data_IF_524002418739
#
_entry.id   IF_524002418739
#
_cell.length_a   1.000
_cell.length_b   1.000
_cell.length_c   1.000
_cell.angle_alpha   90.00
_cell.angle_beta   90.00
_cell.angle_gamma   90.00
#
_symmetry.space_group_name_H-M   'P 1'
#
loop_
_entity.id
_entity.type
_entity.pdbx_description
1 polymer ?
#
# COMPACT_ATOMS: atom_id res chain seq x y z
N UNK A 1 14.30 34.29 7.05
CA UNK A 1 13.73 33.32 6.40
C UNK A 1 14.21 33.80 4.61
N UNK A 2 15.98 33.48 3.72
CA UNK A 2 16.17 33.92 2.87
C UNK A 2 15.37 33.85 1.35
N UNK A 3 14.55 32.92 1.56
CA UNK A 3 13.37 33.29 -0.38
C UNK A 3 14.24 31.94 -1.36
N UNK A 4 15.38 31.47 -0.24
CA UNK A 4 15.84 30.33 -1.11
C UNK A 4 14.81 28.98 -1.23
N UNK A 5 14.55 28.52 -2.62
CA UNK A 5 13.77 27.36 -2.23
C UNK A 5 14.99 26.15 -2.63
N UNK A 6 14.88 25.32 -1.76
CA UNK A 6 15.60 24.35 -1.74
C UNK A 6 15.32 23.14 -2.54
N UNK A 7 15.78 22.21 -2.86
CA UNK A 7 14.84 21.00 -3.80
C UNK A 7 16.04 19.43 -2.97
N UNK A 8 15.17 18.98 -2.50
CA UNK A 8 15.25 17.98 -1.50
C UNK A 8 16.13 17.05 -1.78
N UNK A 9 16.29 16.39 -3.43
CA UNK A 9 16.75 15.64 -4.20
C UNK A 9 18.14 16.23 -4.79
N UNK A 10 18.70 17.55 -4.84
CA UNK A 10 19.74 17.66 -5.46
C UNK A 10 20.55 18.85 -4.08
N UNK A 11 19.83 19.02 -3.38
CA UNK A 11 20.76 20.11 -2.53
C UNK A 11 21.70 19.61 -1.46
N UNK A 12 21.69 18.40 -1.39
CA UNK A 12 22.46 17.36 -0.32
C UNK A 12 22.00 17.56 1.28
N UNK A 13 20.62 18.30 1.81
CA UNK A 13 20.11 18.25 2.88
C UNK A 13 20.47 17.49 3.86
N UNK A 14 20.50 17.58 5.12
CA UNK A 14 20.75 17.00 6.32
C UNK A 14 19.28 16.71 6.75
N UNK A 15 18.72 15.74 6.83
CA UNK A 15 17.34 15.98 8.03
C UNK A 15 17.27 15.29 8.71
N UNK A 16 17.32 15.78 10.40
CA UNK A 16 17.06 15.44 11.23
C UNK A 16 15.53 15.10 11.70
N UNK A 17 15.44 13.55 11.67
CA UNK A 17 14.32 12.97 12.46
C UNK A 17 14.47 12.63 13.84
N UNK A 18 13.38 12.63 14.57
CA UNK A 18 13.03 11.88 16.30
C UNK A 18 12.62 10.66 16.14
N UNK A 19 12.81 9.60 14.54
CA UNK A 19 13.07 8.66 14.99
C UNK A 19 14.11 7.73 15.69
N UNK A 20 13.66 6.53 15.85
CA UNK A 20 14.73 6.23 16.98
C UNK A 20 15.11 4.58 16.24
N UNK A 21 16.52 4.17 15.39
CA UNK A 21 16.54 3.21 14.19
C UNK A 21 16.36 1.53 14.69
N UNK A 22 16.28 1.32 16.00
CA UNK A 22 16.09 0.26 16.70
C UNK A 22 14.60 0.12 16.80
N UNK A 23 13.51 1.16 17.42
CA UNK A 23 11.95 1.40 17.50
C UNK A 23 11.56 1.41 15.98
N UNK A 24 12.00 1.85 14.89
CA UNK A 24 11.97 1.57 13.32
C UNK A 24 12.28 0.12 12.72
N UNK A 25 13.12 -0.58 13.52
CA UNK A 25 12.94 -1.91 13.30
C UNK A 25 12.23 -3.03 13.42
N UNK A 26 12.13 -2.58 14.66
CA UNK A 26 10.94 -4.00 15.73
C UNK A 26 9.49 -3.45 15.26
N UNK A 27 9.24 -2.34 14.78
CA UNK A 27 8.10 -2.00 13.79
C UNK A 27 7.66 -2.61 12.96
N UNK A 28 8.72 -2.49 11.92
CA UNK A 28 8.97 -3.15 10.46
C UNK A 28 8.53 -4.62 10.47
N UNK A 29 9.61 -5.37 11.59
CA UNK A 29 9.31 -7.03 11.65
C UNK A 29 8.21 -7.27 12.58
N UNK A 30 7.49 -6.47 13.39
CA UNK A 30 6.47 -6.95 14.24
C UNK A 30 5.11 -6.81 12.74
N UNK A 31 5.05 -5.54 12.08
CA UNK A 31 4.48 -5.12 11.59
C UNK A 31 4.33 -6.78 9.94
N UNK A 32 5.37 -6.98 9.68
CA UNK A 32 6.02 -7.49 8.85
C UNK A 32 5.42 -9.47 9.27
N UNK A 33 5.89 -9.35 10.28
CA UNK A 33 5.47 -10.91 11.24
C UNK A 33 4.11 -11.31 11.16
N UNK A 34 3.42 -10.39 11.89
CA UNK A 34 2.39 -10.01 11.72
C UNK A 34 1.25 -10.21 10.65
N UNK A 35 1.46 -9.43 9.81
CA UNK A 35 0.80 -9.75 8.45
C UNK A 35 1.04 -11.07 7.47
N UNK A 36 2.08 -11.25 7.70
CA UNK A 36 3.02 -12.82 6.65
C UNK A 36 2.66 -13.62 7.39
N UNK A 37 2.29 -14.10 8.84
CA UNK A 37 2.47 -15.22 9.09
C UNK A 37 1.15 -15.30 10.00
N UNK A 38 0.49 -14.62 10.49
CA UNK A 38 -0.96 -14.67 11.05
C UNK A 38 -2.27 -14.62 9.88
N UNK A 39 -1.81 -12.99 9.78
CA UNK A 39 -3.27 -12.26 8.72
C UNK A 39 -3.14 -13.22 7.73
N UNK A 40 -1.99 -13.05 6.53
CA UNK A 40 -2.03 -13.35 5.27
C UNK A 40 -2.57 -15.06 5.18
N UNK A 41 -1.77 -15.46 5.87
CA UNK A 41 -3.03 -17.18 5.60
C UNK A 41 -3.88 -17.57 6.12
N UNK A 42 -4.47 -17.17 7.15
CA UNK A 42 -6.29 -17.31 7.14
C UNK A 42 -7.04 -16.33 6.09
N UNK A 43 -6.49 -15.45 5.65
CA UNK A 43 -7.00 -14.67 4.69
C UNK A 43 -7.41 -15.55 3.12
N UNK A 44 -6.02 -16.25 2.82
CA UNK A 44 -5.88 -17.00 1.28
C UNK A 44 -6.16 -18.14 1.83
N UNK A 45 -6.55 -18.62 2.82
CA UNK A 45 -7.12 -20.14 3.02
C UNK A 45 -8.72 -19.77 2.69
N UNK A 46 -9.16 -18.65 3.38
CA UNK A 46 -10.72 -17.95 3.73
C UNK A 46 -11.24 -17.37 2.10
N UNK A 47 -10.15 -16.98 1.22
CA UNK A 47 -10.56 -16.22 0.19
C UNK A 47 -10.32 -17.17 -1.13
N UNK A 48 -10.12 -18.65 -1.40
CA UNK A 48 -10.12 -19.97 -2.24
C UNK A 48 -11.43 -19.64 -2.09
N UNK A 49 -12.37 -19.78 -1.50
CA UNK A 49 -13.66 -20.15 -1.18
C UNK A 49 -14.46 -19.05 -1.66
N UNK A 50 -14.02 -18.06 -2.05
CA UNK A 50 -14.72 -16.48 -2.50
C UNK A 50 -14.85 -16.18 -3.75
N UNK A 51 -15.80 -16.12 -4.76
CA UNK A 51 -16.44 -15.78 -5.76
C UNK A 51 -15.56 -14.70 -6.77
N UNK A 52 -15.41 -13.76 -5.24
CA UNK A 52 -14.93 -12.18 -5.95
C UNK A 52 -13.52 -11.92 -5.85
N UNK A 53 -13.04 -13.06 -4.91
CA UNK A 53 -11.41 -12.90 -4.56
C UNK A 53 -10.23 -11.86 -5.70
N UNK A 54 -9.84 -10.82 -4.84
CA UNK A 54 -9.21 -10.43 -3.61
C UNK A 54 -10.66 -9.58 -3.08
N UNK A 55 -11.54 -9.65 -3.81
CA UNK A 55 -12.79 -8.36 -3.67
C UNK A 55 -13.79 -8.92 -2.36
N UNK A 56 -14.57 -8.03 -1.68
CA UNK A 56 -15.52 -8.42 -1.02
C UNK A 56 -17.14 -9.27 -2.20
N UNK A 57 -17.42 -10.73 -1.20
CA UNK A 57 -18.80 -10.96 -2.13
C UNK A 57 -19.80 -9.80 -2.30
N UNK A 58 -20.07 -8.90 -1.83
CA UNK A 58 -20.73 -7.92 -1.85
C UNK A 58 -20.65 -6.85 -2.76
N UNK A 59 -19.81 -6.90 -3.31
CA UNK A 59 -19.11 -6.02 -4.20
C UNK A 59 -19.85 -6.36 -5.71
N UNK A 60 -20.28 -5.71 -6.37
CA UNK A 60 -21.10 -6.19 -7.65
C UNK A 60 -19.74 -6.46 -9.18
N UNK A 61 -19.88 -6.68 -10.14
CA UNK A 61 -18.47 -7.14 -11.10
C UNK A 61 -18.43 -5.30 -11.77
N UNK A 62 -19.32 -4.64 -12.32
CA UNK A 62 -19.05 -3.46 -11.95
C UNK A 62 -18.65 -2.67 -10.83
N UNK A 63 -18.63 -2.09 -9.85
CA UNK A 63 -17.60 -1.82 -8.77
C UNK A 63 -16.61 -2.85 -8.67
N UNK A 64 -16.25 -3.75 -8.73
CA UNK A 64 -14.23 -4.35 -9.01
C UNK A 64 -13.84 -3.84 -10.11
N UNK A 65 -14.78 -3.40 -11.37
CA UNK A 65 -13.97 -3.39 -12.61
C UNK A 65 -13.88 -2.12 -12.42
N UNK A 66 -14.61 -1.02 -12.32
CA UNK A 66 -14.06 0.63 -11.69
C UNK A 66 -12.86 0.56 -11.20
N UNK A 67 -12.93 0.06 -9.72
CA UNK A 67 -11.34 -0.12 -8.94
C UNK A 67 -10.83 -0.68 -9.36
N UNK A 68 -10.51 -2.10 -10.45
CA UNK A 68 -9.55 -2.26 -11.74
C UNK A 68 -8.88 -1.28 -12.39
N UNK A 69 -10.06 -0.86 -13.19
CA UNK A 69 -9.72 0.45 -14.22
C UNK A 69 -9.15 1.28 -13.48
N UNK A 70 -9.57 2.20 -12.25
CA UNK A 70 -9.17 3.20 -11.47
C UNK A 70 -7.42 2.76 -11.05
N UNK A 71 -7.47 1.92 -11.22
CA UNK A 71 -6.09 1.11 -10.26
C UNK A 71 -4.72 1.02 -11.83
N UNK A 72 -5.40 0.38 -12.91
CA UNK A 72 -4.91 0.38 -13.99
C UNK A 72 -4.81 1.66 -14.73
N UNK A 73 -4.85 2.92 -14.63
CA UNK A 73 -5.32 3.79 -15.35
C UNK A 73 -4.25 4.45 -13.96
N UNK A 74 -4.02 4.46 -12.74
CA UNK A 74 -2.91 4.89 -12.08
C UNK A 74 -1.48 4.57 -11.84
N UNK A 75 -1.43 3.63 -12.94
CA UNK A 75 -0.06 2.45 -12.98
C UNK A 75 0.72 3.44 -14.03
N UNK A 76 1.97 3.25 -13.58
CA UNK A 76 2.90 3.97 -14.40
C UNK A 76 3.04 3.39 -15.53
N UNK A 77 3.03 1.96 -16.01
CA UNK A 77 2.49 1.52 -17.23
C UNK A 77 1.77 2.27 -17.94
N UNK A 78 0.25 2.19 -17.77
CA UNK A 78 -0.83 3.02 -18.10
C UNK A 78 0.10 4.70 -18.21
N UNK A 79 0.12 4.95 -17.38
CA UNK A 79 1.18 6.41 -17.77
C UNK A 79 2.02 6.49 -18.98
N UNK A 80 2.62 5.85 -18.89
CA UNK A 80 3.86 5.65 -20.12
C UNK A 80 3.29 5.07 -21.51
N UNK A 81 2.56 4.31 -21.52
CA UNK A 81 1.78 3.94 -22.57
C UNK A 81 0.89 5.16 -23.27
N UNK A 82 0.46 5.81 -22.70
CA UNK A 82 -0.44 7.37 -23.04
C UNK A 82 0.65 7.89 -23.64
N UNK A 83 1.77 8.22 -22.26
CA UNK A 83 2.29 9.12 -23.24
C UNK A 83 3.14 8.62 -24.61
N UNK A 84 3.31 7.26 -25.12
CA UNK A 84 3.48 6.80 -26.13
C UNK A 84 2.64 6.58 -27.17
N UNK A 85 1.48 7.38 -26.95
CA UNK A 85 0.36 7.99 -27.86
C UNK A 85 -0.93 6.85 -27.73
N UNK A 86 -0.71 5.72 -27.19
CA UNK A 86 -1.15 4.30 -27.42
C UNK A 86 -2.83 4.65 -27.06
N UNK A 87 -3.98 3.96 -27.69
CA UNK A 87 -5.28 4.25 -27.53
C UNK A 87 -5.49 3.10 -26.63
N UNK A 88 -6.94 3.83 -25.91
CA UNK A 88 -7.55 3.22 -24.75
C UNK A 88 -7.58 1.87 -24.99
N UNK A 89 -8.11 1.02 -26.32
CA UNK A 89 -8.47 -0.19 -26.37
C UNK A 89 -6.79 -1.01 -26.94
N UNK A 90 -6.25 -0.11 -26.93
CA UNK A 90 -4.94 -1.17 -27.12
C UNK A 90 -3.98 -1.39 -25.59
N UNK A 91 -3.96 0.37 -25.12
CA UNK A 91 -3.65 -0.35 -23.99
C UNK A 91 -4.42 -1.47 -22.89
N UNK A 92 -5.66 -1.72 -23.26
CA UNK A 92 -6.54 -2.79 -22.46
C UNK A 92 -5.75 -3.93 -22.50
N UNK A 93 -5.75 -3.89 -23.69
CA UNK A 93 -5.10 -5.27 -24.76
C UNK A 93 -3.85 -5.68 -23.97
N UNK A 94 -2.51 -4.38 -24.24
CA UNK A 94 -1.71 -4.73 -23.37
C UNK A 94 -1.89 -4.86 -21.72
N UNK A 95 -2.78 -4.97 -21.21
CA UNK A 95 -2.85 -5.06 -19.64
C UNK A 95 -3.26 -6.08 -19.33
N UNK A 96 -3.73 -7.31 -20.89
CA UNK A 96 -4.51 -8.68 -20.37
C UNK A 96 -3.59 -9.34 -21.35
N UNK A 97 -3.00 -8.97 -21.50
CA UNK A 97 -1.01 -10.23 -22.51
C UNK A 97 -0.44 -10.20 -20.69
N UNK A 98 -0.21 -11.80 -21.18
CA UNK A 98 1.03 -12.10 -20.05
C UNK A 98 1.98 -12.08 -20.46
N UNK A 99 2.52 -11.59 -19.45
CA UNK A 99 4.27 -11.09 -19.33
C UNK A 99 5.10 -11.53 -18.23
N UNK A 100 6.45 -11.78 -18.89
CA UNK A 100 7.23 -12.34 -17.83
C UNK A 100 7.30 -10.83 -16.72
N UNK A 101 7.53 -10.91 -15.37
CA UNK A 101 7.33 -9.95 -14.31
C UNK A 101 7.64 -10.36 -12.93
N UNK A 102 8.30 -9.65 -11.99
CA UNK A 102 8.52 -9.93 -10.80
C UNK A 102 7.26 -9.32 -10.13
N UNK A 103 6.91 -10.00 -9.09
CA UNK A 103 5.90 -9.72 -7.98
C UNK A 103 6.59 -9.69 -6.41
N UNK A 104 5.99 -8.83 -5.83
CA UNK A 104 6.32 -9.24 -4.64
C UNK A 104 5.26 -10.17 -3.66
N UNK A 105 5.96 -11.08 -2.73
CA UNK A 105 5.50 -11.66 -1.59
C UNK A 105 5.84 -11.90 -0.67
N UNK A 106 5.39 -12.18 0.23
CA UNK A 106 6.26 -12.05 1.53
C UNK A 106 7.06 -13.02 2.26
N UNK A 107 7.58 -13.74 0.99
CA UNK A 107 9.06 -14.48 1.13
C UNK A 107 10.06 -14.00 0.22
N UNK A 108 9.73 -12.76 -0.57
CA UNK A 108 10.74 -12.08 -1.29
C UNK A 108 9.72 -11.78 -3.04
N UNK A 109 10.87 -11.59 -3.70
CA UNK A 109 9.97 -11.02 -5.25
C UNK A 109 10.28 -12.51 -5.88
N UNK A 110 9.03 -12.94 -6.44
CA UNK A 110 8.74 -13.94 -7.24
C UNK A 110 8.86 -13.78 -8.54
N UNK A 111 9.90 -14.14 -9.91
CA UNK A 111 9.54 -14.20 -11.34
C UNK A 111 8.15 -15.09 -11.45
N UNK A 112 7.71 -14.34 -12.61
CA UNK A 112 5.51 -14.98 -12.51
C UNK A 112 5.52 -14.66 -14.25
N UNK A 113 4.65 -15.34 -14.77
CA UNK A 113 4.18 -15.34 -15.80
C UNK A 113 2.92 -14.59 -15.92
N UNK A 114 2.40 -13.44 -15.86
CA UNK A 114 0.67 -13.13 -15.78
C UNK A 114 0.60 -11.61 -16.19
N UNK A 115 -0.37 -11.29 -16.21
CA UNK A 115 -0.87 -10.00 -16.98
C UNK A 115 -0.75 -9.03 -16.14
N UNK A 116 -0.20 -7.62 -16.60
CA UNK A 116 -0.41 -6.55 -15.73
C UNK A 116 -2.01 -6.48 -15.22
N UNK A 117 -3.27 -6.98 -15.30
CA UNK A 117 -4.39 -6.70 -14.70
C UNK A 117 -4.40 -7.59 -13.53
N UNK A 118 -3.85 -9.32 -13.79
CA UNK A 118 -3.75 -9.71 -12.47
C UNK A 118 -2.68 -9.83 -12.06
N UNK A 119 -1.65 -9.07 -11.83
CA UNK A 119 -0.79 -8.20 -11.22
C UNK A 119 -1.13 -7.26 -10.34
N UNK A 120 -2.09 -6.39 -10.43
CA UNK A 120 -3.45 -5.30 -10.05
C UNK A 120 -4.31 -6.36 -9.12
N UNK A 121 -4.93 -7.65 -9.60
CA UNK A 121 -5.46 -7.79 -8.62
C UNK A 121 -4.50 -8.74 -7.31
N UNK A 122 -3.21 -9.20 -7.63
CA UNK A 122 -2.12 -9.87 -6.62
C UNK A 122 -1.86 -8.87 -5.64
N UNK A 123 -1.79 -8.03 -5.66
CA UNK A 123 -1.07 -6.87 -4.94
C UNK A 123 -2.44 -5.98 -4.42
N UNK A 124 -3.86 -6.39 -4.39
CA UNK A 124 -4.92 -6.00 -3.96
C UNK A 124 -5.35 -7.09 -3.21
N UNK A 125 -4.61 -7.93 -3.15
CA UNK A 125 -5.69 -9.41 -1.97
C UNK A 125 -4.06 -9.61 -0.71
N UNK A 126 -3.43 -8.64 -0.24
CA UNK A 126 -2.17 -8.03 0.59
C UNK A 126 -2.87 -7.12 1.33
N UNK A 127 -2.71 -8.05 2.75
CA UNK A 127 -2.97 -6.85 4.20
C UNK A 127 -2.21 -5.66 4.32
N UNK A 128 -2.64 -4.27 4.28
CA UNK A 128 -2.46 -3.47 4.68
C UNK A 128 -2.47 -2.48 5.98
N UNK A 129 -1.38 -2.04 6.58
CA UNK A 129 -1.11 -1.90 8.02
C UNK A 129 -0.28 -0.44 7.88
N UNK A 130 -0.74 0.28 9.04
CA UNK A 130 -0.23 1.38 9.43
C UNK A 130 0.64 1.60 11.02
N UNK A 131 1.46 1.81 11.25
CA UNK A 131 1.68 0.98 12.56
C UNK A 131 2.31 3.07 12.80
N UNK A 132 2.33 3.25 14.05
CA UNK A 132 2.96 4.56 14.96
C UNK A 132 3.15 4.38 16.24
N UNK A 133 4.56 4.69 16.23
CA UNK A 133 5.00 4.63 17.84
C UNK A 133 5.27 5.78 18.13
N UNK A 134 4.73 6.58 19.08
CA UNK A 134 4.74 7.98 19.67
C UNK A 134 5.22 8.08 20.89
N UNK A 135 6.07 9.39 21.45
CA UNK A 135 6.29 9.74 22.94
C UNK A 135 5.14 10.42 23.45
N UNK A 136 4.60 9.76 24.46
CA UNK A 136 3.64 10.52 25.26
C UNK A 136 4.16 11.94 25.79
N UNK A 137 5.25 12.13 26.31
CA UNK A 137 5.38 13.36 26.97
C UNK A 137 5.83 14.51 25.82
N UNK A 138 5.88 14.22 25.01
CA UNK A 138 6.31 15.53 23.91
C UNK A 138 5.97 14.95 22.12
N UNK A 139 5.11 14.14 21.98
CA UNK A 139 4.69 13.73 20.88
C UNK A 139 5.76 13.31 19.60
N UNK A 140 6.63 13.20 19.72
CA UNK A 140 7.75 12.78 18.90
C UNK A 140 7.65 11.68 18.39
N UNK A 141 7.95 11.25 17.07
CA UNK A 141 7.35 9.91 16.69
C UNK A 141 8.69 9.20 16.43
N UNK A 142 8.88 7.96 17.18
CA UNK A 142 9.84 6.98 17.03
C UNK A 142 10.11 6.11 16.27
N UNK A 143 9.02 5.69 15.51
CA UNK A 143 8.88 4.67 14.71
C UNK A 143 7.46 4.64 13.77
N UNK A 144 7.53 4.46 12.32
CA UNK A 144 6.43 5.15 11.63
C UNK A 144 6.91 4.05 10.57
N UNK A 145 5.62 3.06 10.55
CA UNK A 145 4.98 2.30 9.40
C UNK A 145 4.49 2.72 8.27
N UNK A 146 4.18 2.98 7.28
CA UNK A 146 3.24 3.39 6.65
C UNK A 146 2.42 1.75 5.39
N UNK A 147 3.07 1.51 5.54
CA UNK A 147 2.97 -0.14 4.70
C UNK A 147 3.86 -1.43 5.33
N UNK A 148 3.51 -2.46 4.13
CA UNK A 148 4.25 -3.75 4.21
C UNK A 148 5.63 -3.21 3.73
N UNK A 149 5.64 -2.86 2.56
CA UNK A 149 7.03 -2.12 2.16
C UNK A 149 6.64 -1.12 0.52
N UNK A 150 7.46 0.01 1.37
CA UNK A 150 6.91 0.96 0.41
C UNK A 150 7.65 1.15 -1.21
N UNK A 151 8.19 -0.25 -1.70
CA UNK A 151 8.76 0.04 -2.79
C UNK A 151 7.18 -0.86 -3.85
N UNK A 152 6.27 -1.42 -3.29
CA UNK A 152 5.29 -1.94 -3.56
C UNK A 152 3.99 -1.45 -3.37
N UNK A 153 3.46 -0.78 -2.11
CA UNK A 153 2.43 -0.68 -1.50
C UNK A 153 2.97 1.13 -1.04
N UNK A 154 3.30 2.13 -1.70
CA UNK A 154 3.40 3.86 -1.55
C UNK A 154 2.31 4.25 -0.82
N UNK A 155 1.47 3.39 -0.53
CA UNK A 155 0.06 4.37 -0.37
C UNK A 155 0.21 4.29 1.54
N UNK A 156 0.44 5.15 2.17
CA UNK A 156 0.48 5.48 3.04
C UNK A 156 -0.78 5.15 3.94
N UNK A 157 -1.13 4.11 5.37
CA UNK A 157 -1.80 4.03 5.85
C UNK A 157 -2.04 4.44 7.12
N UNK A 158 -0.98 5.01 7.63
CA UNK A 158 -1.09 5.95 9.07
C UNK A 158 -1.29 7.49 8.57
N UNK A 159 -0.79 8.46 7.48
CA UNK A 159 -1.23 9.47 7.20
C UNK A 159 -2.35 9.69 6.56
N UNK A 160 -2.68 8.68 5.23
CA UNK A 160 -3.80 8.79 4.00
C UNK A 160 -4.94 7.87 4.22
N UNK A 161 -4.53 6.81 5.05
CA UNK A 161 -5.54 5.25 5.59
C UNK A 161 -7.14 6.40 6.54
N UNK A 162 -7.90 6.22 5.36
CA UNK A 162 -9.20 6.64 6.36
C UNK A 162 -10.09 5.34 6.72
N UNK A 163 -10.00 5.15 7.83
CA UNK A 163 -10.84 3.66 8.14
C UNK A 163 -12.21 4.80 9.67
N UNK A 164 -13.36 3.52 9.61
CA UNK A 164 -14.67 4.22 10.39
C UNK A 164 -13.31 4.04 12.00
N UNK A 165 -13.58 5.19 12.76
CA UNK A 165 -12.96 5.23 14.37
C UNK A 165 -13.18 3.76 14.77
N UNK A 166 -15.00 3.93 14.95
CA UNK A 166 -15.04 2.83 15.96
C UNK A 166 -15.20 3.28 17.39
N UNK A 167 -14.63 2.52 18.43
CA UNK A 167 -14.05 2.47 19.77
C UNK A 167 -12.92 3.13 19.84
N UNK A 168 -12.07 3.16 19.35
CA UNK A 168 -11.47 3.87 19.14
C UNK A 168 -11.42 5.86 19.56
N UNK A 169 -12.38 6.19 19.11
CA UNK A 169 -13.06 7.42 19.55
C UNK A 169 -13.33 7.58 20.91
N UNK A 170 -12.98 6.42 22.01
CA UNK A 170 -13.88 7.36 23.26
C UNK A 170 -12.68 7.93 24.23
N UNK A 171 -11.13 7.67 23.95
CA UNK A 171 -10.36 8.25 24.58
C UNK A 171 -10.90 10.16 24.17
N UNK A 172 -11.23 9.98 23.13
CA UNK A 172 -11.33 11.64 22.58
C UNK A 172 -12.55 12.22 23.61
N UNK A 173 -13.89 11.29 23.25
CA UNK A 173 -15.11 11.54 24.14
C UNK A 173 -15.22 11.95 25.73
N UNK A 174 -13.91 10.87 26.53
CA UNK A 174 -14.03 10.43 27.43
C UNK A 174 -12.65 11.93 28.11
N UNK A 175 -12.22 12.75 27.41
CA UNK A 175 -11.59 14.05 27.63
C UNK A 175 -12.26 15.14 27.86
N UNK A 176 -13.59 15.36 26.79
CA UNK A 176 -14.62 16.43 26.73
C UNK A 176 -15.93 15.86 27.71
N UNK A 177 -15.76 14.91 28.58
CA UNK A 177 -16.78 14.66 29.29
C UNK A 177 -16.34 15.02 30.81
#
# INVERSE_FOLDING_TARGET
VDGTHYDLYADGLKIYTTLDPRMQQYAEEAVREHLSKDLQPLFDKERVHKRNSPFSNDMTMEQINQVLTRSMKQSERYRMARKEGLKEADIRKMFNQKVNMQVFTWNGLRDTLMSPMDSIKHYKAFFRSGFIVMNPKNGHIKAYVGGPDYRYFMYDMVSSGKRQVGSTIKPILYTLA
#
